data_IF_745228319639
#
_entry.id   IF_745228319639
#
_cell.length_a   1.000
_cell.length_b   1.000
_cell.length_c   1.000
_cell.angle_alpha   90.00
_cell.angle_beta   90.00
_cell.angle_gamma   90.00
#
_symmetry.space_group_name_H-M   'P 1'
#
loop_
_entity.id
_entity.type
_entity.pdbx_description
1 polymer ?
#
# COMPACT_ATOMS: atom_id res chain seq x y z
N UNK A 1 -15.94 12.15 -21.95
CA UNK A 1 -15.20 10.62 -22.40
C UNK A 1 -13.86 10.04 -21.37
N UNK A 2 -13.94 9.08 -20.69
CA UNK A 2 -12.68 8.99 -20.02
C UNK A 2 -11.15 8.94 -20.73
N UNK A 3 -10.35 9.80 -20.07
CA UNK A 3 -9.13 9.71 -20.71
C UNK A 3 -8.70 8.50 -20.29
N UNK A 4 -8.05 8.09 -22.02
CA UNK A 4 -6.68 6.83 -21.60
C UNK A 4 -5.52 7.02 -21.84
N UNK A 5 -4.62 6.67 -21.13
CA UNK A 5 -3.50 6.72 -20.71
C UNK A 5 -2.78 5.61 -20.97
N UNK A 6 -1.81 5.37 -22.05
CA UNK A 6 -1.25 3.90 -22.68
C UNK A 6 0.61 4.42 -22.40
N UNK A 7 0.74 3.43 -21.33
CA UNK A 7 2.25 3.78 -20.53
C UNK A 7 2.71 2.36 -21.81
N UNK A 8 4.10 2.46 -22.41
CA UNK A 8 5.10 1.33 -22.73
C UNK A 8 6.37 1.05 -21.78
N UNK A 9 6.54 1.57 -20.92
CA UNK A 9 7.69 1.05 -20.36
C UNK A 9 6.71 0.23 -18.89
N UNK A 10 7.88 -0.59 -18.18
CA UNK A 10 7.29 -1.22 -17.26
C UNK A 10 7.42 -2.73 -17.45
N UNK A 11 7.23 -3.78 -16.37
CA UNK A 11 7.22 -4.93 -16.55
C UNK A 11 6.52 -5.91 -15.16
N UNK A 12 5.81 -6.98 -16.48
CA UNK A 12 5.05 -7.92 -15.26
C UNK A 12 5.89 -8.85 -14.83
N UNK A 13 5.38 -9.21 -13.75
CA UNK A 13 6.44 -10.67 -13.14
C UNK A 13 5.50 -11.58 -12.86
N UNK A 14 5.57 -12.39 -13.31
CA UNK A 14 3.91 -13.63 -13.56
C UNK A 14 4.38 -14.31 -12.38
N UNK A 15 4.15 -14.24 -10.89
CA UNK A 15 4.81 -14.97 -9.86
C UNK A 15 3.06 -16.33 -9.71
N UNK A 16 3.76 -17.47 -9.23
CA UNK A 16 2.78 -18.65 -9.09
C UNK A 16 2.09 -17.92 -7.58
N UNK A 17 0.97 -18.69 -7.28
CA UNK A 17 0.22 -18.23 -6.23
C UNK A 17 -0.92 -17.68 -6.17
N UNK A 18 -1.42 -16.30 -7.29
CA UNK A 18 -2.41 -15.80 -7.48
C UNK A 18 -3.47 -16.26 -6.42
N UNK A 19 -3.99 -15.19 -5.27
CA UNK A 19 -5.23 -15.47 -5.37
C UNK A 19 -6.36 -15.90 -5.99
N UNK A 20 -7.40 -16.78 -5.92
CA UNK A 20 -8.50 -17.13 -6.30
C UNK A 20 -9.71 -16.36 -5.96
N UNK A 21 -10.25 -15.20 -6.23
CA UNK A 21 -11.33 -14.10 -6.19
C UNK A 21 -12.65 -14.92 -5.98
N UNK A 22 -12.73 -16.24 -6.33
CA UNK A 22 -13.86 -16.94 -5.65
C UNK A 22 -14.34 -17.46 -4.54
N UNK A 23 -13.00 -17.67 -4.11
CA UNK A 23 -13.09 -18.35 -2.67
C UNK A 23 -12.68 -16.63 -1.49
N UNK A 24 -13.84 -16.61 -0.64
CA UNK A 24 -13.55 -15.59 0.37
C UNK A 24 -14.07 -16.23 1.60
N UNK A 25 -12.98 -16.19 2.54
CA UNK A 25 -13.21 -16.74 3.74
C UNK A 25 -13.17 -15.81 4.93
N UNK A 26 -14.20 -15.14 5.85
CA UNK A 26 -14.75 -14.47 7.11
C UNK A 26 -13.27 -15.22 7.78
N UNK A 27 -12.58 -14.11 8.03
CA UNK A 27 -11.64 -14.62 9.86
C UNK A 27 -12.07 -13.70 10.79
N UNK A 28 -11.91 -14.31 11.83
CA UNK A 28 -11.92 -13.80 13.44
C UNK A 28 -11.41 -14.36 13.73
N UNK A 29 -10.40 -12.73 14.77
CA UNK A 29 -9.47 -13.14 16.34
C UNK A 29 -10.39 -12.74 16.90
N UNK A 30 -9.23 -13.14 18.30
CA UNK A 30 -9.67 -12.84 19.30
C UNK A 30 -8.93 -11.55 20.23
N UNK A 31 -7.60 -11.07 18.84
CA UNK A 31 -6.98 -9.96 19.23
C UNK A 31 -6.57 -9.09 17.97
N UNK A 32 -6.93 -8.09 17.95
CA UNK A 32 -6.37 -7.21 16.98
C UNK A 32 -5.29 -5.92 17.32
N UNK A 33 -4.50 -5.32 16.48
CA UNK A 33 -3.59 -4.20 16.82
C UNK A 33 -3.31 -3.09 15.53
N UNK A 34 -3.26 -2.30 16.16
CA UNK A 34 -3.09 -0.76 15.30
C UNK A 34 -1.78 -1.01 15.34
N UNK A 35 -1.35 -0.60 13.97
CA UNK A 35 0.35 -0.30 14.11
C UNK A 35 0.69 0.78 13.49
N UNK A 36 1.29 1.79 14.14
CA UNK A 36 1.61 3.34 14.05
C UNK A 36 2.96 3.00 12.85
N UNK A 37 3.54 2.16 12.41
CA UNK A 37 4.54 2.59 11.14
C UNK A 37 3.50 2.39 9.94
N UNK A 38 2.15 1.74 10.12
CA UNK A 38 1.48 1.54 8.67
C UNK A 38 1.38 3.12 7.96
N UNK A 39 1.73 4.26 9.16
CA UNK A 39 1.23 5.41 9.09
C UNK A 39 2.23 6.42 8.71
N UNK A 40 2.69 6.25 7.98
CA UNK A 40 4.47 6.66 6.85
C UNK A 40 4.20 8.69 7.90
N UNK A 41 5.36 8.78 8.48
CA UNK A 41 5.58 10.08 9.03
C UNK A 41 4.90 10.63 10.54
N UNK A 42 4.11 9.88 11.01
CA UNK A 42 3.27 10.11 11.65
C UNK A 42 4.25 9.73 12.52
N UNK A 43 4.49 10.52 14.29
CA UNK A 43 4.54 10.67 15.67
C UNK A 43 3.91 10.02 16.39
N UNK A 44 3.49 8.53 17.23
CA UNK A 44 2.35 8.31 17.42
C UNK A 44 2.51 8.81 19.31
N UNK A 45 1.42 9.54 19.48
CA UNK A 45 1.15 9.63 21.16
C UNK A 45 -0.15 8.48 21.53
N UNK A 46 0.07 7.78 22.33
CA UNK A 46 -0.78 6.77 22.88
C UNK A 46 -2.03 7.11 23.67
N UNK A 47 -2.92 7.36 23.49
CA UNK A 47 -3.51 8.12 24.32
C UNK A 47 -4.72 6.83 25.54
N UNK A 48 -4.84 6.25 25.12
CA UNK A 48 -4.90 5.12 25.95
C UNK A 48 -4.03 3.97 26.96
N UNK A 49 -4.66 3.41 28.03
CA UNK A 49 -3.73 2.21 28.97
C UNK A 49 -4.34 1.24 28.67
N UNK A 50 -3.32 0.16 29.08
CA UNK A 50 -3.57 -1.08 29.47
C UNK A 50 -4.59 -1.23 30.48
N UNK A 51 -5.75 -2.13 30.05
CA UNK A 51 -6.63 -2.24 30.65
C UNK A 51 -8.10 -1.49 30.50
N UNK A 52 -7.80 -0.05 29.63
CA UNK A 52 -8.96 0.42 29.72
C UNK A 52 -9.84 -0.37 28.37
N UNK A 53 -11.13 -0.18 28.53
CA UNK A 53 -12.18 0.08 27.58
C UNK A 53 -12.58 0.22 26.22
N UNK A 54 -12.76 -0.03 25.68
CA UNK A 54 -12.96 0.93 23.91
C UNK A 54 -13.42 0.65 23.18
N UNK A 55 -14.08 1.17 22.25
CA UNK A 55 -15.25 1.18 21.04
C UNK A 55 -14.63 1.11 19.68
N UNK A 56 -15.19 0.35 18.88
CA UNK A 56 -14.50 0.42 17.73
C UNK A 56 -14.78 1.94 17.50
N UNK A 57 -13.63 2.63 16.71
CA UNK A 57 -13.64 4.05 16.55
C UNK A 57 -12.92 5.06 17.47
N UNK A 58 -13.15 4.28 18.86
CA UNK A 58 -12.20 5.43 19.70
C UNK A 58 -10.57 5.31 19.39
N UNK A 59 -10.09 6.47 19.75
CA UNK A 59 -9.01 6.82 19.37
C UNK A 59 -7.56 6.25 20.21
N UNK A 60 -6.92 5.24 19.49
CA UNK A 60 -5.47 4.11 20.05
C UNK A 60 -4.82 5.52 20.75
N UNK A 61 -4.47 5.76 19.19
CA UNK A 61 -3.50 6.95 19.77
C UNK A 61 -3.85 8.05 18.51
N UNK A 62 -2.81 9.12 18.36
CA UNK A 62 -2.54 10.43 17.81
C UNK A 62 -1.71 10.71 17.49
N UNK A 63 -1.09 11.53 16.18
CA UNK A 63 -0.24 12.31 15.65
C UNK A 63 0.09 12.77 17.00
N UNK A 64 1.79 12.90 17.48
CA UNK A 64 2.45 13.79 18.40
C UNK A 64 2.05 15.00 17.90
N UNK A 65 2.45 15.54 16.78
CA UNK A 65 2.49 16.80 15.95
C UNK A 65 1.17 17.51 15.92
N UNK A 66 -0.15 16.83 15.29
CA UNK A 66 -1.22 16.94 15.02
C UNK A 66 -2.11 16.33 15.97
N UNK A 67 -2.26 16.30 17.15
CA UNK A 67 -3.39 15.68 18.26
C UNK A 67 -4.59 15.43 18.11
N UNK A 68 -5.23 16.37 16.31
CA UNK A 68 -6.41 15.84 16.06
C UNK A 68 -6.06 15.15 14.92
N UNK A 69 -5.15 14.66 14.53
CA UNK A 69 -5.02 13.43 13.94
C UNK A 69 -5.09 12.11 14.54
N UNK A 70 -6.16 11.87 14.47
CA UNK A 70 -6.58 10.57 15.67
C UNK A 70 -6.53 9.21 14.55
N UNK A 71 -6.26 7.79 15.41
CA UNK A 71 -6.13 7.06 15.12
C UNK A 71 -7.21 5.19 15.17
N UNK A 72 -8.12 5.13 15.08
CA UNK A 72 -9.34 4.58 15.36
C UNK A 72 -8.83 3.13 15.48
N UNK A 73 -9.56 2.83 16.79
CA UNK A 73 -9.96 1.59 17.15
C UNK A 73 -10.14 0.51 16.32
N UNK A 74 -9.95 -1.07 15.58
CA UNK A 74 -10.63 -1.29 14.57
C UNK A 74 -11.63 -1.98 14.81
N UNK A 75 -11.55 -2.58 16.59
CA UNK A 75 -12.41 -3.17 17.21
C UNK A 75 -13.14 -2.82 18.77
N UNK A 76 -14.24 -2.88 19.37
CA UNK A 76 -14.64 -2.90 20.63
C UNK A 76 -13.83 -3.71 21.69
N UNK A 77 -13.28 -3.48 22.78
CA UNK A 77 -12.86 -4.33 23.62
C UNK A 77 -11.69 -3.82 24.50
N UNK A 78 -11.00 -4.41 25.26
CA UNK A 78 -10.24 -4.22 26.43
C UNK A 78 -8.91 -3.99 25.67
N UNK A 79 -7.92 -3.30 25.82
CA UNK A 79 -6.95 -2.54 25.47
C UNK A 79 -5.82 -3.82 26.37
N UNK A 80 -5.40 -4.53 25.66
CA UNK A 80 -4.39 -5.83 26.08
C UNK A 80 -3.10 -5.32 26.67
N UNK A 81 -2.15 -4.45 25.27
CA UNK A 81 -1.07 -4.23 25.43
C UNK A 81 -0.55 -2.73 24.59
N UNK A 82 0.56 -2.29 25.17
CA UNK A 82 0.77 -1.21 24.61
C UNK A 82 2.25 -1.47 23.66
N UNK A 83 2.15 -2.39 22.91
CA UNK A 83 3.75 -2.72 22.89
C UNK A 83 4.82 -1.74 22.83
N UNK A 84 5.79 -1.76 23.08
CA UNK A 84 6.88 -0.86 22.46
C UNK A 84 8.18 -1.53 22.49
N UNK A 85 8.97 -1.13 21.29
CA UNK A 85 10.27 -2.02 20.84
C UNK A 85 11.65 -0.35 21.58
N UNK A 86 12.57 -0.51 21.03
CA UNK A 86 13.82 -0.19 21.03
C UNK A 86 13.39 1.34 21.28
N UNK A 87 13.88 1.90 21.94
CA UNK A 87 14.00 3.80 22.40
C UNK A 87 12.72 3.79 22.40
N UNK A 88 11.70 3.04 23.48
CA UNK A 88 10.09 3.29 23.62
C UNK A 88 9.85 3.53 22.15
N UNK A 89 10.20 3.34 21.29
CA UNK A 89 8.96 3.25 19.94
C UNK A 89 7.71 2.67 20.41
N UNK A 90 6.84 3.16 19.83
CA UNK A 90 5.26 2.17 19.85
C UNK A 90 5.75 1.34 19.03
N UNK A 91 5.34 0.34 18.97
CA UNK A 91 5.55 -0.43 17.79
C UNK A 91 3.73 -1.28 17.07
N UNK A 92 2.93 -1.55 18.22
CA UNK A 92 1.35 -1.81 17.92
C UNK A 92 0.96 -1.35 19.48
N UNK A 93 -0.85 -1.00 19.35
CA UNK A 93 -1.76 -1.33 20.14
C UNK A 93 -2.29 -2.67 19.61
N UNK A 94 -2.34 -3.24 20.95
CA UNK A 94 -3.13 -4.86 20.94
C UNK A 94 -4.39 -4.39 21.72
N UNK A 95 -5.57 -4.47 21.22
CA UNK A 95 -7.24 -4.79 21.45
C UNK A 95 -7.49 -6.41 21.71
N UNK A 96 -7.48 -6.90 23.08
CA UNK A 96 -8.45 -7.90 22.26
C UNK A 96 -9.80 -7.47 22.58
N UNK A 97 -10.53 -8.04 21.87
CA UNK A 97 -11.88 -7.74 20.94
C UNK A 97 -13.11 -8.71 21.97
N UNK A 98 -14.21 -7.71 22.04
CA UNK A 98 -15.01 -8.35 22.60
C UNK A 98 -16.53 -9.22 21.56
N UNK A 99 -16.56 -10.48 22.19
CA UNK A 99 -17.81 -11.17 21.42
C UNK A 99 -18.87 -10.36 20.52
N UNK A 100 -19.66 -9.39 21.35
CA UNK A 100 -20.51 -8.03 20.29
C UNK A 100 -19.61 -7.01 20.54
N UNK A 101 -19.78 -6.22 19.47
CA UNK A 101 -19.22 -5.15 19.08
C UNK A 101 -19.70 -4.16 19.05
N UNK A 102 -19.19 -2.97 19.64
CA UNK A 102 -19.54 -1.60 20.14
C UNK A 102 -18.95 -1.01 19.27
N UNK A 103 -19.79 0.24 18.93
CA UNK A 103 -19.12 0.94 18.03
C UNK A 103 -19.57 2.73 18.79
N UNK A 104 -18.57 3.45 18.25
CA UNK A 104 -18.59 5.17 18.42
C UNK A 104 -19.88 5.44 17.78
N UNK A 105 -20.88 6.60 17.64
CA UNK A 105 -22.18 6.89 16.65
C UNK A 105 -21.39 8.12 16.70
N UNK A 106 -20.97 8.28 15.20
CA UNK A 106 -20.29 10.07 14.74
C UNK A 106 -21.57 10.29 14.04
N UNK A 107 -22.64 9.88 13.77
CA UNK A 107 -24.09 10.29 12.82
C UNK A 107 -23.95 9.90 11.48
N UNK A 108 -24.99 9.37 11.22
CA UNK A 108 -25.43 9.36 9.92
C UNK A 108 -25.19 11.05 9.12
N UNK A 109 -24.46 11.17 7.74
CA UNK A 109 -24.32 12.63 7.43
C UNK A 109 -24.79 12.09 5.68
N UNK A 110 -25.32 12.86 5.08
CA UNK A 110 -25.49 13.16 3.60
C UNK A 110 -24.54 13.62 3.12
N UNK A 111 -23.58 13.37 2.56
CA UNK A 111 -22.29 13.51 1.31
C UNK A 111 -22.67 14.59 0.41
N UNK A 112 -23.64 14.46 -0.08
CA UNK A 112 -23.77 15.70 -1.01
C UNK A 112 -24.07 16.92 -0.46
N UNK A 113 -24.66 16.77 0.66
CA UNK A 113 -24.75 18.16 1.80
C UNK A 113 -23.60 18.95 2.51
N UNK A 114 -22.57 18.42 2.28
CA UNK A 114 -21.44 18.25 3.13
C UNK A 114 -20.58 19.14 2.29
N UNK A 115 -20.14 20.55 3.11
CA UNK A 115 -18.93 21.07 2.10
C UNK A 115 -17.72 20.29 2.47
N UNK A 116 -16.67 20.92 1.83
CA UNK A 116 -15.38 19.79 2.06
C UNK A 116 -14.58 20.41 3.48
N UNK A 117 -14.45 20.97 3.89
CA UNK A 117 -14.22 21.13 5.51
C UNK A 117 -15.03 20.70 6.54
N UNK A 118 -16.07 20.28 6.23
CA UNK A 118 -17.49 19.32 6.79
C UNK A 118 -16.79 17.84 6.99
N UNK A 119 -16.55 17.53 5.79
CA UNK A 119 -15.98 16.25 5.42
C UNK A 119 -14.57 15.91 6.11
N UNK A 120 -13.49 16.64 5.73
CA UNK A 120 -12.15 16.82 6.53
C UNK A 120 -12.50 16.66 8.63
N UNK A 121 -12.96 17.47 9.05
CA UNK A 121 -13.76 17.68 10.10
C UNK A 121 -14.19 15.80 10.57
N UNK A 122 -15.25 15.35 9.84
CA UNK A 122 -15.66 14.19 10.07
C UNK A 122 -15.09 13.15 10.20
N UNK A 123 -14.16 13.36 9.03
CA UNK A 123 -12.68 11.74 8.79
C UNK A 123 -11.86 12.03 9.99
N UNK A 124 -11.38 13.64 10.96
CA UNK A 124 -10.65 13.55 11.67
C UNK A 124 -11.62 13.30 13.14
N UNK A 125 -12.32 13.97 13.10
CA UNK A 125 -13.49 13.20 14.22
C UNK A 125 -13.19 11.72 14.48
N UNK A 126 -13.65 10.98 13.20
CA UNK A 126 -13.46 9.42 13.87
C UNK A 126 -12.12 8.76 13.40
N UNK A 127 -11.34 9.09 13.23
CA UNK A 127 -9.70 8.89 13.72
C UNK A 127 -9.41 8.47 12.04
N UNK A 128 -10.17 8.76 10.85
CA UNK A 128 -9.73 8.35 9.36
C UNK A 128 -8.96 9.48 8.74
N UNK A 129 -8.81 10.48 9.23
CA UNK A 129 -7.72 11.35 8.55
C UNK A 129 -6.98 10.40 8.19
N UNK A 130 -5.80 10.10 8.55
CA UNK A 130 -4.36 9.17 8.63
C UNK A 130 -4.70 8.48 7.67
N UNK A 131 -5.43 7.53 6.52
CA UNK A 131 -5.40 7.07 5.89
C UNK A 131 -5.43 7.86 4.63
N UNK A 132 -5.19 9.24 4.63
CA UNK A 132 -4.96 10.28 3.71
C UNK A 132 -3.83 9.92 2.98
N UNK A 133 -2.65 10.01 2.25
CA UNK A 133 -1.18 9.90 2.22
C UNK A 133 -1.26 11.49 1.49
N UNK A 134 0.08 12.12 1.26
CA UNK A 134 0.25 13.16 0.35
C UNK A 134 1.76 13.05 -0.45
N UNK A 135 1.64 12.84 -1.30
CA UNK A 135 2.96 13.24 -2.45
C UNK A 135 3.25 14.95 -2.49
N UNK A 136 4.50 15.64 -1.92
CA UNK A 136 5.43 14.67 -2.14
C UNK A 136 5.57 13.85 -1.38
N UNK A 137 6.55 13.16 -0.97
CA UNK A 137 7.45 12.57 0.87
C UNK A 137 6.71 11.11 0.77
N UNK A 138 5.44 11.18 0.12
CA UNK A 138 4.58 9.76 0.38
C UNK A 138 4.59 9.38 1.77
N UNK A 139 3.50 9.97 2.60
CA UNK A 139 3.55 9.68 3.81
C UNK A 139 1.77 10.39 4.49
N UNK A 140 1.42 10.14 5.29
CA UNK A 140 0.22 10.82 6.01
C UNK A 140 0.02 12.18 5.62
N UNK A 141 -1.24 12.77 5.39
CA UNK A 141 -1.40 13.97 5.36
C UNK A 141 -1.67 14.61 6.90
N UNK A 142 -1.57 15.87 6.56
CA UNK A 142 -1.22 17.08 7.81
C UNK A 142 -2.40 17.76 7.88
N UNK A 143 -3.38 18.02 8.85
CA UNK A 143 -4.57 19.18 8.66
C UNK A 143 -4.49 20.42 7.90
N UNK A 144 -3.46 20.56 7.99
CA UNK A 144 -2.69 22.33 7.20
C UNK A 144 -2.80 22.21 5.80
N UNK A 145 -2.69 21.43 5.26
CA UNK A 145 -2.06 21.30 4.02
C UNK A 145 -3.70 20.99 2.95
N UNK A 146 -3.06 21.90 1.98
CA UNK A 146 -4.58 21.68 1.31
C UNK A 146 -3.92 21.39 -0.35
N UNK A 147 -4.74 20.50 -0.83
CA UNK A 147 -4.00 19.28 -1.88
C UNK A 147 -4.75 20.26 -3.14
N UNK A 148 -3.71 20.14 -4.20
CA UNK A 148 -4.75 20.75 -5.47
C UNK A 148 -4.97 19.48 -6.50
N UNK A 149 -5.31 18.54 -5.91
CA UNK A 149 -5.80 17.29 -6.60
C UNK A 149 -5.93 15.93 -5.63
N UNK A 150 -6.84 15.37 -5.58
CA UNK A 150 -6.88 13.69 -4.76
C UNK A 150 -6.80 12.93 -5.77
N UNK A 151 -5.74 11.86 -5.09
CA UNK A 151 -6.21 10.57 -6.58
C UNK A 151 -6.35 9.31 -5.90
N UNK A 152 -6.90 8.61 -6.21
CA UNK A 152 -7.11 7.32 -6.38
C UNK A 152 -7.33 6.21 -7.04
N UNK A 153 -6.33 5.38 -6.77
CA UNK A 153 -5.79 3.85 -7.66
C UNK A 153 -6.66 2.75 -7.44
N UNK A 154 -7.73 2.58 -8.13
CA UNK A 154 -8.84 1.84 -8.19
C UNK A 154 -8.49 0.20 -8.59
N UNK A 155 -6.83 0.11 -8.88
CA UNK A 155 -6.48 -1.09 -9.46
C UNK A 155 -5.02 -1.57 -8.80
N UNK A 156 -4.37 -2.44 -8.63
CA UNK A 156 -2.93 -2.61 -8.32
C UNK A 156 -2.46 -3.89 -9.69
N UNK A 157 -1.44 -3.98 -9.95
CA UNK A 157 -0.62 -3.87 -10.75
C UNK A 157 0.80 -5.26 -10.58
N UNK A 158 0.83 -4.76 -8.91
CA UNK A 158 2.22 -5.34 -8.28
C UNK A 158 2.22 -7.27 -8.30
N UNK A 159 2.89 -7.87 -8.53
CA UNK A 159 3.29 -9.21 -8.48
C UNK A 159 2.52 -9.85 -7.59
N UNK A 160 1.13 -10.80 -7.38
CA UNK A 160 0.58 -10.94 -6.69
C UNK A 160 -0.12 -10.34 -5.72
N UNK A 161 -0.79 -8.89 -6.38
CA UNK A 161 -1.30 -7.93 -5.74
C UNK A 161 -3.05 -7.98 -5.49
N UNK A 162 -3.48 -7.75 -5.06
CA UNK A 162 -5.04 -8.22 -4.71
C UNK A 162 -6.02 -7.38 -5.93
N UNK A 163 -6.80 -7.77 -6.57
CA UNK A 163 -7.80 -7.20 -7.20
C UNK A 163 -8.88 -6.53 -6.29
N UNK A 164 -8.70 -5.74 -6.57
CA UNK A 164 -9.59 -4.59 -5.99
C UNK A 164 -11.49 -4.64 -6.32
N UNK A 165 -11.98 -4.92 -7.78
CA UNK A 165 -13.17 -5.64 -7.74
C UNK A 165 -13.40 -6.84 -6.99
N UNK A 166 -13.02 -7.59 -6.54
CA UNK A 166 -12.88 -8.82 -5.41
C UNK A 166 -13.24 -8.03 -3.75
N UNK A 167 -12.58 -7.00 -3.29
CA UNK A 167 -12.90 -6.46 -2.31
C UNK A 167 -14.13 -5.34 -2.46
N UNK A 168 -14.49 -4.69 -3.79
CA UNK A 168 -15.29 -4.05 -3.89
C UNK A 168 -17.06 -4.87 -4.00
N UNK A 169 -16.63 -5.72 -4.01
CA UNK A 169 -18.06 -6.50 -4.27
C UNK A 169 -18.86 -6.41 -2.95
N UNK A 170 -20.26 -5.92 -2.65
CA UNK A 170 -21.01 -5.38 -1.84
C UNK A 170 -21.00 -3.92 -0.91
N UNK A 171 -19.43 -3.57 -1.38
CA UNK A 171 -19.29 -2.61 -0.89
C UNK A 171 -19.59 -1.05 -1.92
N UNK A 172 -20.06 -1.25 -3.18
CA UNK A 172 -19.85 -0.56 -4.38
C UNK A 172 -20.46 1.04 -4.04
N UNK A 173 -21.78 0.83 -2.70
CA UNK A 173 -22.50 2.30 -2.32
C UNK A 173 -21.39 2.99 -1.12
N UNK A 174 -20.37 2.59 -0.54
CA UNK A 174 -19.76 2.85 1.04
C UNK A 174 -18.89 3.66 -0.34
N UNK A 175 -18.21 2.87 -2.03
CA UNK A 175 -16.94 3.72 -2.29
C UNK A 175 -17.75 4.42 -3.17
N UNK A 176 -18.96 4.58 -3.61
CA UNK A 176 -19.21 6.08 -4.56
C UNK A 176 -19.41 6.83 -3.19
N UNK A 177 -19.87 7.02 -1.64
CA UNK A 177 -20.25 7.77 -1.51
C UNK A 177 -18.62 8.57 -0.46
N UNK A 178 -17.75 7.53 -0.40
CA UNK A 178 -16.55 8.07 -0.09
C UNK A 178 -15.77 8.79 -1.20
N UNK A 179 -16.09 8.45 -2.80
CA UNK A 179 -15.76 9.33 -3.80
C UNK A 179 -16.22 10.67 -3.78
N UNK A 180 -17.56 10.60 -3.34
CA UNK A 180 -18.32 12.26 -3.54
C UNK A 180 -17.95 12.45 -2.12
N UNK A 181 -17.46 12.24 -1.38
CA UNK A 181 -16.88 12.86 0.25
C UNK A 181 -15.24 13.38 -0.84
N UNK A 182 -14.26 12.82 -0.85
CA UNK A 182 -13.52 13.36 -1.29
C UNK A 182 -13.28 14.84 -2.28
N UNK A 183 -14.33 14.76 -3.80
CA UNK A 183 -14.89 15.10 -4.05
C UNK A 183 -15.59 16.70 -3.55
N UNK A 184 -15.96 16.56 -2.59
CA UNK A 184 -16.09 18.01 -1.84
C UNK A 184 -14.73 18.91 -1.44
N UNK A 185 -13.86 17.71 -0.90
CA UNK A 185 -12.77 18.34 -0.74
C UNK A 185 -11.81 18.97 -1.72
N UNK A 186 -11.64 18.11 -2.94
CA UNK A 186 -10.84 18.93 -3.65
C UNK A 186 -11.19 18.03 -5.17
N UNK A 187 -10.75 18.28 -5.83
CA UNK A 187 -11.01 17.79 -7.62
C UNK A 187 -10.32 16.05 -7.30
N UNK A 188 -11.03 15.09 -7.31
CA UNK A 188 -10.86 13.97 -7.33
C UNK A 188 -10.67 13.29 -7.87
N UNK A 189 -9.67 12.17 -8.97
CA UNK A 189 -9.24 11.59 -9.90
C UNK A 189 -9.23 10.35 -9.64
N UNK A 190 -10.04 9.51 -10.11
CA UNK A 190 -10.06 7.74 -10.01
C UNK A 190 -9.18 6.82 -11.09
N UNK A 191 -8.38 6.21 -11.10
CA UNK A 191 -7.20 5.81 -11.94
C UNK A 191 -8.30 4.53 -12.15
N UNK A 192 -8.34 3.45 -13.61
CA UNK A 192 -8.80 2.54 -13.25
C UNK A 192 -7.67 1.61 -14.56
N UNK A 193 -8.01 0.65 -14.21
CA UNK A 193 -7.32 -0.21 -15.53
C UNK A 193 -8.59 -0.61 -16.86
N UNK A 194 -7.94 -0.64 -17.97
CA UNK A 194 -8.56 -0.68 -18.59
C UNK A 194 -9.18 -2.29 -18.50
N UNK A 195 -8.90 -2.62 -18.22
CA UNK A 195 -9.30 -4.43 -17.90
C UNK A 195 -10.29 -4.62 -16.85
N UNK A 196 -10.49 -3.48 -16.23
CA UNK A 196 -11.33 -3.30 -15.58
C UNK A 196 -13.05 -3.28 -15.43
N UNK A 197 -13.91 -4.29 -15.03
CA UNK A 197 -15.31 -4.20 -15.72
C UNK A 197 -16.66 -3.57 -14.71
N UNK A 198 -16.26 -3.24 -13.42
CA UNK A 198 -17.09 -2.93 -12.81
C UNK A 198 -17.81 -1.74 -12.48
N UNK A 199 -18.74 -1.34 -12.85
CA UNK A 199 -19.69 -0.44 -13.07
C UNK A 199 -19.18 1.19 -12.08
N UNK A 200 -19.02 0.41 -10.85
CA UNK A 200 -19.02 1.00 -9.76
C UNK A 200 -17.45 1.99 -9.93
N UNK A 201 -16.84 1.92 -10.46
CA UNK A 201 -15.01 2.25 -11.44
C UNK A 201 -15.52 2.72 -12.64
N UNK A 202 -15.62 2.11 -13.68
CA UNK A 202 -16.02 3.28 -14.82
C UNK A 202 -17.45 3.66 -14.97
N UNK A 203 -17.97 3.83 -14.12
CA UNK A 203 -19.31 4.93 -14.56
C UNK A 203 -19.15 5.69 -12.78
N UNK A 204 -17.98 5.40 -12.34
CA UNK A 204 -17.70 6.35 -10.77
C UNK A 204 -18.37 8.33 -11.36
N UNK A 205 -19.12 8.75 -10.39
CA UNK A 205 -19.32 9.62 -10.21
C UNK A 205 -18.64 10.94 -9.10
N UNK A 206 -19.24 12.12 -9.50
CA UNK A 206 -18.55 13.19 -8.59
C UNK A 206 -16.77 12.96 -9.16
N UNK A 207 -16.25 12.23 -9.50
CA UNK A 207 -14.59 11.48 -10.33
C UNK A 207 -14.51 12.15 -11.34
N UNK A 208 -12.98 12.50 -11.69
CA UNK A 208 -12.53 12.71 -13.07
C UNK A 208 -12.26 11.11 -13.22
N UNK A 209 -12.47 10.01 -14.26
CA UNK A 209 -11.88 8.77 -14.18
C UNK A 209 -11.16 9.00 -15.21
N UNK A 210 -9.54 8.39 -14.97
CA UNK A 210 -8.62 7.89 -16.31
C UNK A 210 -8.35 6.66 -16.24
N UNK A 211 -7.92 6.24 -17.56
CA UNK A 211 -7.87 4.51 -18.02
C UNK A 211 -6.43 4.58 -18.24
N UNK A 212 -6.24 3.71 -17.56
CA UNK A 212 -4.32 3.10 -17.55
C UNK A 212 -4.19 1.96 -18.27
N UNK A 213 -3.51 1.88 -19.33
CA UNK A 213 -2.97 0.66 -20.14
C UNK A 213 -1.56 0.66 -19.92
N UNK A 214 -0.47 -0.35 -19.23
CA UNK A 214 0.21 -0.54 -19.77
C UNK A 214 0.66 -1.94 -18.81
N UNK A 215 2.20 -2.25 -18.17
CA UNK A 215 2.79 -2.85 -18.09
C UNK A 215 3.03 -2.51 -16.16
N UNK A 216 2.98 -3.31 -15.51
CA UNK A 216 3.55 -2.96 -14.21
C UNK A 216 4.69 -2.05 -13.87
N UNK A 217 4.92 -0.76 -13.29
CA UNK A 217 4.20 -0.55 -12.04
C UNK A 217 2.84 0.57 -12.61
N UNK A 218 2.45 0.69 -13.56
CA UNK A 218 1.08 1.64 -14.29
C UNK A 218 0.25 1.99 -13.05
N UNK A 219 -0.10 0.75 -12.13
CA UNK A 219 -1.11 0.81 -10.96
C UNK A 219 -0.62 1.77 -9.77
N UNK A 220 0.71 1.97 -9.82
CA UNK A 220 0.99 2.85 -8.58
C UNK A 220 0.46 3.97 -8.68
N UNK A 221 -0.07 4.79 -7.62
CA UNK A 221 -0.74 5.91 -7.55
C UNK A 221 0.76 7.00 -8.32
N UNK A 222 1.69 7.48 -7.77
CA UNK A 222 2.69 7.93 -8.22
C UNK A 222 2.92 8.30 -9.59
N UNK A 223 3.12 7.25 -10.41
CA UNK A 223 2.44 6.92 -11.68
C UNK A 223 1.65 7.68 -12.33
N UNK A 224 0.48 7.49 -11.85
CA UNK A 224 -1.08 7.94 -12.07
C UNK A 224 -0.75 9.62 -11.64
N UNK A 225 -0.31 10.00 -10.98
CA UNK A 225 -0.19 11.64 -10.41
C UNK A 225 1.04 11.64 -11.81
N UNK A 226 2.01 11.52 -12.08
CA UNK A 226 3.00 12.12 -12.45
C UNK A 226 2.23 12.24 -14.06
N UNK A 227 1.68 11.55 -14.79
CA UNK A 227 0.92 11.49 -15.83
C UNK A 227 -0.52 11.93 -16.32
N UNK A 228 -1.40 12.83 -14.58
CA UNK A 228 -2.37 13.48 -14.66
C UNK A 228 -2.12 15.14 -13.90
N UNK A 229 -1.20 15.21 -13.09
CA UNK A 229 -1.30 16.22 -12.13
C UNK A 229 -0.21 15.99 -11.86
N UNK A 230 1.44 15.95 -12.24
CA UNK A 230 2.64 15.85 -11.83
C UNK A 230 3.08 17.15 -10.40
N UNK A 231 3.68 16.89 -9.29
CA UNK A 231 3.38 17.58 -8.41
C UNK A 231 5.02 18.49 -8.40
N UNK A 232 5.00 19.56 -8.50
CA UNK A 232 5.89 20.91 -8.34
C UNK A 232 6.56 21.23 -6.79
N UNK A 233 7.65 21.80 -6.85
CA UNK A 233 8.00 22.35 -5.53
C UNK A 233 6.49 23.47 -4.90
N UNK A 234 6.35 23.10 -3.53
CA UNK A 234 5.49 23.98 -2.86
C UNK A 234 3.76 23.09 -3.37
N UNK A 235 3.94 22.35 -3.93
CA UNK A 235 2.15 21.85 -4.36
C UNK A 235 2.27 20.60 -3.72
N UNK A 236 0.77 19.90 -3.53
CA UNK A 236 0.72 18.82 -2.39
C UNK A 236 -0.28 18.32 -3.09
N UNK A 237 -0.62 16.82 -3.44
CA UNK A 237 -1.44 16.03 -3.99
C UNK A 237 -2.22 14.96 -3.03
N UNK A 238 -3.23 14.78 -2.33
CA UNK A 238 -3.61 13.73 -1.93
C UNK A 238 -3.51 12.44 -2.45
N UNK A 239 -3.56 11.17 -2.02
CA UNK A 239 -3.62 9.79 -2.42
C UNK A 239 -4.28 9.41 -1.33
N UNK A 240 -5.03 7.99 -1.45
CA UNK A 240 -5.89 7.08 -0.84
C UNK A 240 -6.23 6.36 -1.77
N UNK A 241 -5.60 5.02 -0.85
CA UNK A 241 -5.89 3.57 -0.99
C UNK A 241 -7.77 3.48 -0.98
N UNK A 242 -7.95 2.65 -2.73
CA UNK A 242 -9.66 2.34 -2.52
C UNK A 242 -10.40 1.97 -1.44
N UNK A 243 -9.64 1.13 -0.63
CA UNK A 243 -9.77 0.64 0.95
C UNK A 243 -10.60 1.57 1.43
N UNK A 244 -9.63 2.78 1.59
CA UNK A 244 -9.87 3.07 2.98
C UNK A 244 -10.74 4.42 1.90
N UNK A 245 -11.35 4.67 1.23
CA UNK A 245 -12.41 5.22 -0.13
C UNK A 245 -13.62 4.64 1.07
N UNK A 246 -13.61 2.94 1.01
CA UNK A 246 -14.70 2.49 1.33
C UNK A 246 -15.09 2.48 2.55
N UNK A 247 -14.34 2.58 3.50
CA UNK A 247 -14.11 3.54 4.96
C UNK A 247 -14.92 4.21 5.68
N UNK A 248 -14.24 5.43 4.44
CA UNK A 248 -14.90 7.06 4.50
C UNK A 248 -16.62 6.76 3.69
N UNK A 249 -16.68 6.37 3.42
CA UNK A 249 -18.12 5.96 2.96
C UNK A 249 -18.96 5.32 3.60
N UNK A 250 -18.55 4.18 4.61
CA UNK A 250 -18.99 3.60 5.70
C UNK A 250 -19.29 4.63 6.97
N UNK A 251 -18.60 5.12 6.90
CA UNK A 251 -18.79 6.36 8.55
C UNK A 251 -19.88 7.10 7.79
N UNK A 252 -20.02 7.51 6.63
CA UNK A 252 -21.63 8.75 6.45
C UNK A 252 -22.17 8.28 5.66
N UNK A 253 -22.29 6.68 5.52
CA UNK A 253 -23.49 5.51 5.65
C UNK A 253 -23.99 5.32 6.61
N UNK A 254 -23.34 4.85 7.67
CA UNK A 254 -23.76 4.39 8.83
C UNK A 254 -23.40 4.85 10.09
N UNK A 255 -22.66 5.98 10.11
CA UNK A 255 -22.46 6.52 11.47
C UNK A 255 -21.41 5.95 12.31
N UNK A 256 -20.47 4.83 11.63
CA UNK A 256 -19.72 4.04 12.29
C UNK A 256 -18.62 3.97 11.43
N UNK A 257 -16.98 3.73 12.14
CA UNK A 257 -16.06 2.97 11.37
C UNK A 257 -16.30 1.83 11.76
N UNK A 258 -16.33 1.58 10.36
CA UNK A 258 -15.69 0.06 10.05
C UNK A 258 -14.96 -0.42 8.98
N UNK A 259 -13.86 -0.96 9.56
CA UNK A 259 -12.42 -1.24 9.15
C UNK A 259 -12.15 -2.18 8.03
N UNK A 260 -13.57 -3.44 8.04
CA UNK A 260 -13.33 -4.25 7.42
C UNK A 260 -13.06 -4.04 6.48
N UNK A 261 -12.09 -5.42 5.48
CA UNK A 261 -11.40 -5.21 4.05
C UNK A 261 -11.38 -6.68 3.64
N UNK A 262 -11.20 -6.85 1.98
CA UNK A 262 -10.86 -8.36 1.66
C UNK A 262 -9.51 -8.18 1.46
N UNK A 263 -8.83 -9.31 2.00
CA UNK A 263 -7.00 -9.14 1.68
C UNK A 263 -6.96 -10.51 0.75
N UNK A 264 -5.98 -10.26 -0.18
CA UNK A 264 -5.37 -11.56 -0.87
C UNK A 264 -4.41 -12.08 -0.31
N UNK A 265 -4.64 -13.59 0.37
CA UNK A 265 -3.39 -14.50 0.69
C UNK A 265 -3.04 -15.53 -0.42
N UNK A 266 -1.83 -15.34 -0.90
CA UNK A 266 -1.33 -15.12 -2.60
C UNK A 266 0.08 -16.21 -2.06
N UNK A 267 0.98 -16.62 -2.92
CA UNK A 267 2.49 -17.11 -2.91
C UNK A 267 2.22 -18.14 -3.53
N UNK A 268 3.84 -18.99 -3.71
CA UNK A 268 3.81 -20.19 -3.84
C UNK A 268 3.46 -21.31 -2.73
N UNK A 269 3.86 -20.71 -1.34
CA UNK A 269 3.59 -21.57 0.12
C UNK A 269 2.82 -21.27 0.62
N UNK A 270 1.46 -20.65 0.03
CA UNK A 270 0.37 -21.04 0.09
C UNK A 270 -0.61 -22.17 -0.41
N UNK A 271 -1.18 -22.94 0.34
CA UNK A 271 -1.54 -24.17 -0.20
C UNK A 271 -3.25 -23.98 -0.76
N UNK A 272 -3.55 -23.19 -0.62
CA UNK A 272 -4.88 -22.15 -1.20
C UNK A 272 -4.61 -20.75 -1.57
N UNK A 273 -4.10 -20.64 -2.56
CA UNK A 273 -4.21 -19.08 -2.62
C UNK A 273 -5.95 -18.32 -2.63
N UNK A 274 -6.02 -17.47 -1.62
CA UNK A 274 -7.59 -17.38 -1.76
C UNK A 274 -7.59 -15.63 -1.21
N UNK A 275 -9.27 -15.15 -1.10
CA UNK A 275 -8.81 -14.00 -0.60
C UNK A 275 -9.91 -14.17 0.87
N UNK A 276 -9.87 -13.59 1.42
CA UNK A 276 -9.89 -13.37 3.18
C UNK A 276 -10.81 -12.02 3.55
N UNK A 277 -11.33 -12.02 4.12
CA UNK A 277 -12.87 -10.81 4.75
C UNK A 277 -12.24 -10.90 6.58
N UNK A 278 -11.82 -9.77 6.31
CA UNK A 278 -11.06 -9.43 7.78
C UNK A 278 -11.02 -7.99 8.15
N UNK A 279 -10.55 -7.78 9.31
CA UNK A 279 -10.32 -6.54 10.07
C UNK A 279 -8.90 -6.00 10.10
N UNK A 280 -8.20 -4.68 9.83
CA UNK A 280 -7.35 -3.56 9.89
C UNK A 280 -6.82 -4.46 11.41
N UNK A 281 -5.50 -4.58 11.09
CA UNK A 281 -4.71 -4.97 12.13
C UNK A 281 -5.11 -6.84 12.90
N UNK A 282 -5.53 -7.05 12.00
CA UNK A 282 -5.95 -8.89 12.15
C UNK A 282 -4.16 -9.52 12.26
N UNK A 283 -4.18 -10.23 13.38
CA UNK A 283 -2.70 -11.42 13.36
C UNK A 283 -2.62 -12.29 11.96
N UNK A 284 -1.47 -12.10 11.63
CA UNK A 284 -0.81 -12.83 10.54
C UNK A 284 -0.92 -13.98 10.80
N UNK A 285 -0.78 -14.90 11.95
CA UNK A 285 -0.90 -16.29 12.50
C UNK A 285 -2.68 -16.68 11.88
N UNK A 286 -3.70 -15.44 12.35
CA UNK A 286 -4.86 -16.40 11.99
C UNK A 286 -5.35 -16.37 10.35
N UNK A 287 -4.61 -15.65 9.75
CA UNK A 287 -4.94 -15.78 8.41
C UNK A 287 -4.41 -17.04 8.04
N UNK A 288 -3.17 -17.12 8.03
CA UNK A 288 -2.11 -18.14 7.79
C UNK A 288 -2.13 -19.60 8.21
N UNK A 289 -3.24 -19.50 9.03
CA UNK A 289 -3.46 -21.04 10.03
C UNK A 289 -3.58 -21.92 9.43
N UNK A 290 -2.97 -23.10 9.35
CA UNK A 290 -3.52 -24.49 8.17
C UNK A 290 -3.17 -24.26 6.89
N UNK A 291 -2.82 -23.03 6.45
CA UNK A 291 -2.73 -22.36 5.03
C UNK A 291 -1.44 -22.51 4.66
N UNK A 292 -0.40 -22.89 5.11
CA UNK A 292 1.10 -22.99 4.92
C UNK A 292 1.53 -23.97 3.78
N UNK A 293 2.21 -24.09 3.08
CA UNK A 293 3.03 -25.44 3.05
C UNK A 293 4.18 -26.17 3.47
N UNK A 294 4.81 -25.20 4.44
CA UNK A 294 5.97 -25.70 4.92
C UNK A 294 5.87 -24.38 6.36
N UNK A 295 6.10 -24.32 7.36
CA UNK A 295 6.22 -23.34 8.50
C UNK A 295 7.45 -22.69 8.40
N UNK A 296 8.86 -23.45 7.89
CA UNK A 296 9.97 -23.22 7.53
C UNK A 296 10.68 -22.53 6.52
N UNK A 297 11.51 -22.06 6.15
CA UNK A 297 12.12 -21.54 4.95
C UNK A 297 11.15 -21.00 4.05
N UNK A 298 10.38 -20.20 4.68
CA UNK A 298 9.23 -19.65 4.04
C UNK A 298 9.87 -17.76 4.79
N UNK A 299 9.33 -16.74 3.21
CA UNK A 299 9.02 -15.41 3.98
C UNK A 299 7.75 -15.10 3.47
N UNK A 300 7.13 -14.70 4.89
CA UNK A 300 6.00 -14.32 5.15
C UNK A 300 6.09 -12.59 5.00
N UNK A 301 5.39 -12.20 3.94
CA UNK A 301 5.40 -10.55 3.41
C UNK A 301 4.17 -10.12 3.63
N UNK A 302 3.90 -8.65 4.65
CA UNK A 302 2.73 -8.35 4.65
C UNK A 302 2.58 -6.73 3.50
N UNK A 303 2.00 -6.88 2.51
CA UNK A 303 1.90 -6.47 1.11
C UNK A 303 2.59 -7.94 0.14
N UNK A 304 2.72 -6.87 -1.13
CA UNK A 304 3.20 -7.73 -2.22
C UNK A 304 4.70 -7.93 -2.34
N UNK A 305 5.24 -8.75 -3.20
CA UNK A 305 6.69 -9.03 -3.09
C UNK A 305 7.75 -8.51 -3.66
N UNK A 306 7.61 -6.77 -4.05
CA UNK A 306 8.31 -5.58 -4.05
C UNK A 306 7.87 -4.95 -3.04
N UNK A 307 6.91 -4.33 -2.14
CA UNK A 307 6.66 -3.29 -2.01
C UNK A 307 6.70 -3.63 -0.20
N UNK A 308 6.38 -4.95 0.05
CA UNK A 308 5.67 -5.27 1.32
C UNK A 308 6.72 -5.34 2.12
N UNK A 309 6.75 -5.66 3.54
CA UNK A 309 7.36 -5.56 4.60
C UNK A 309 7.91 -7.36 4.84
N UNK A 310 8.67 -7.50 5.16
CA UNK A 310 8.91 -8.78 5.54
C UNK A 310 8.09 -9.43 7.07
N UNK A 311 7.85 -10.35 7.58
CA UNK A 311 7.13 -10.32 8.64
C UNK A 311 7.17 -11.92 9.38
N UNK A 312 6.56 -12.03 10.12
CA UNK A 312 6.36 -12.95 11.27
C UNK A 312 5.01 -13.64 11.57
N UNK A 313 4.56 -14.72 11.83
CA UNK A 313 3.42 -15.14 12.48
C UNK A 313 2.71 -14.37 13.50
N UNK A 314 3.56 -13.37 14.25
CA UNK A 314 3.27 -12.59 15.70
C UNK A 314 2.68 -11.65 14.96
N UNK A 315 2.95 -10.72 13.95
CA UNK A 315 2.68 -9.94 13.01
C UNK A 315 1.70 -9.63 12.94
N UNK A 316 0.49 -8.48 12.88
CA UNK A 316 -0.50 -7.81 12.34
C UNK A 316 -0.20 -7.53 10.75
N UNK A 317 -1.61 -7.20 10.28
CA UNK A 317 -1.72 -6.62 8.56
C UNK A 317 -1.69 -4.97 9.31
N UNK A 318 -1.09 -4.59 8.32
CA UNK A 318 -0.72 -2.74 8.46
C UNK A 318 -2.41 -2.38 7.90
N UNK A 319 -2.45 -1.10 8.31
CA UNK A 319 -3.61 -0.36 7.85
C UNK A 319 -4.02 -0.06 6.11
N UNK A 320 -2.85 -0.31 5.26
CA UNK A 320 -2.94 -0.15 3.63
C UNK A 320 -2.41 -1.60 3.28
N UNK A 321 -2.44 -2.51 4.34
CA UNK A 321 -2.04 -4.17 3.98
C UNK A 321 -3.16 -4.19 2.79
N UNK A 322 -3.26 -5.05 1.33
CA UNK A 322 -4.01 -5.28 0.49
C UNK A 322 -4.11 -6.75 0.13
N UNK A 323 -3.02 -7.15 0.54
CA UNK A 323 -2.55 -8.56 0.11
C UNK A 323 -1.11 -9.26 1.36
N UNK A 324 -1.32 -10.18 1.40
CA UNK A 324 -0.16 -11.18 2.28
C UNK A 324 0.33 -12.20 1.65
N UNK A 325 1.51 -12.21 1.45
CA UNK A 325 2.30 -12.83 0.62
C UNK A 325 3.18 -13.65 1.12
N UNK A 326 3.11 -15.40 0.78
CA UNK A 326 4.51 -16.09 1.60
C UNK A 326 5.09 -16.59 0.04
N UNK A 327 6.40 -16.33 0.21
CA UNK A 327 7.34 -17.54 -0.69
C UNK A 327 7.97 -18.46 -0.13
N UNK A 328 9.31 -18.73 -1.26
CA UNK A 328 10.54 -19.33 -0.09
C UNK A 328 11.22 -18.55 -0.12
N UNK A 329 11.83 -18.35 1.30
CA UNK A 329 13.01 -17.89 1.69
C UNK A 329 14.30 -18.32 0.87
N UNK A 330 14.30 -19.37 0.53
CA UNK A 330 15.77 -19.80 -0.30
C UNK A 330 16.67 -19.99 0.46
N UNK A 331 16.80 -19.93 1.59
CA UNK A 331 17.89 -20.10 2.38
C UNK A 331 18.69 -21.69 2.34
N UNK A 332 18.00 -22.73 2.12
CA UNK A 332 18.30 -24.29 2.16
C UNK A 332 19.09 -24.58 0.82
N UNK A 333 18.77 -23.16 0.02
CA UNK A 333 18.68 -23.69 -1.46
C UNK A 333 20.58 -23.59 -1.95
N UNK A 334 21.71 -24.61 -1.92
CA UNK A 334 23.04 -24.25 -2.79
C UNK A 334 23.15 -24.33 -4.00
N UNK A 335 23.36 -23.48 -4.94
CA UNK A 335 23.82 -23.63 -6.01
C UNK A 335 25.08 -23.57 -6.55
N UNK A 336 25.85 -24.81 -6.62
CA UNK A 336 26.94 -25.02 -7.19
C UNK A 336 26.89 -24.77 -9.05
N UNK A 337 27.87 -24.22 -9.14
CA UNK A 337 28.03 -23.59 -10.89
C UNK A 337 26.49 -22.93 -11.06
N UNK A 338 25.81 -22.54 -10.21
CA UNK A 338 24.41 -21.92 -11.39
C UNK A 338 24.62 -21.05 -11.86
N UNK A 339 25.50 -20.49 -12.55
CA UNK A 339 25.89 -19.29 -13.62
C UNK A 339 26.05 -19.79 -14.93
N UNK A 340 26.18 -21.72 -14.74
CA UNK A 340 26.23 -21.74 -16.24
C UNK A 340 24.89 -22.82 -16.70
N UNK A 341 24.26 -22.52 -15.70
CA UNK A 341 22.62 -23.20 -15.88
C UNK A 341 22.05 -22.60 -16.73
N UNK A 342 21.03 -24.02 -17.29
CA UNK A 342 20.55 -22.61 -18.30
C UNK A 342 19.25 -21.96 -17.77
N UNK A 343 18.66 -21.75 -16.35
CA UNK A 343 17.88 -21.95 -16.23
C UNK A 343 16.32 -21.39 -16.22
N UNK A 344 16.21 -22.50 -16.82
CA UNK A 344 14.53 -22.70 -17.29
C UNK A 344 13.39 -22.23 -16.39
N UNK A 345 13.30 -22.08 -15.16
CA UNK A 345 12.70 -22.02 -14.01
C UNK A 345 13.01 -20.23 -13.22
N UNK A 346 14.12 -19.92 -13.76
CA UNK A 346 14.35 -18.30 -13.52
C UNK A 346 13.53 -17.42 -13.98
N UNK A 347 13.23 -16.09 -13.60
CA UNK A 347 12.94 -15.29 -14.08
C UNK A 347 14.06 -14.16 -14.97
N UNK A 348 13.97 -13.80 -16.17
CA UNK A 348 15.21 -13.24 -17.10
C UNK A 348 14.12 -11.83 -17.46
N UNK A 349 14.62 -10.70 -16.75
CA UNK A 349 14.57 -9.32 -17.65
C UNK A 349 15.55 -8.78 -18.88
N UNK A 350 16.79 -9.60 -18.55
CA UNK A 350 17.40 -8.95 -19.92
C UNK A 350 17.61 -10.00 -21.06
N UNK A 351 17.18 -11.26 -20.69
CA UNK A 351 17.56 -12.83 -21.64
C UNK A 351 18.68 -13.46 -21.24
N UNK A 352 19.22 -13.10 -20.12
CA UNK A 352 20.27 -13.80 -19.85
C UNK A 352 19.91 -15.14 -19.63
N UNK A 353 18.98 -15.72 -19.20
CA UNK A 353 18.63 -16.75 -19.32
C UNK A 353 17.24 -17.61 -20.32
N UNK A 354 17.35 -19.09 -20.24
CA UNK A 354 16.71 -19.77 -21.66
C UNK A 354 14.91 -19.57 -21.54
N UNK A 355 14.51 -19.21 -19.77
CA UNK A 355 13.10 -19.35 -19.62
C UNK A 355 12.33 -18.38 -20.55
N UNK A 356 12.45 -17.05 -21.06
CA UNK A 356 12.22 -16.70 -21.94
C UNK A 356 11.33 -16.54 -23.57
N UNK A 357 12.48 -18.12 -23.80
CA UNK A 357 11.67 -18.93 -24.62
C UNK A 357 10.48 -19.77 -24.13
N UNK A 358 9.77 -19.72 -22.77
CA UNK A 358 8.92 -20.65 -22.88
C UNK A 358 7.26 -19.55 -22.86
N UNK A 359 7.34 -18.49 -23.10
CA UNK A 359 6.44 -17.47 -23.39
C UNK A 359 5.82 -17.51 -22.09
N UNK A 360 4.11 -17.15 -21.62
CA UNK A 360 3.87 -16.15 -20.47
C UNK A 360 3.82 -18.08 -19.41
N UNK A 361 4.58 -17.71 -18.96
CA UNK A 361 5.11 -18.76 -17.53
C UNK A 361 5.25 -18.06 -16.23
N UNK A 362 4.22 -18.49 -15.19
CA UNK A 362 4.56 -18.13 -13.91
C UNK A 362 5.79 -18.73 -13.08
N UNK A 363 6.52 -18.17 -12.48
CA UNK A 363 7.57 -18.50 -11.69
C UNK A 363 7.53 -18.42 -10.21
N UNK A 364 8.12 -19.26 -10.00
CA UNK A 364 8.30 -19.67 -8.43
C UNK A 364 9.79 -19.44 -7.85
N UNK A 365 9.46 -17.83 -7.69
CA UNK A 365 10.91 -17.17 -7.19
C UNK A 365 10.82 -17.40 -5.65
N UNK A 366 12.51 -17.66 -5.20
CA UNK A 366 12.52 -17.11 -4.19
C UNK A 366 12.92 -15.70 -3.49
N UNK A 367 13.07 -15.34 -2.15
CA UNK A 367 13.59 -14.22 -1.46
C UNK A 367 14.87 -14.16 -1.60
N UNK A 368 16.04 -14.71 -2.33
CA UNK A 368 17.09 -14.50 -2.78
C UNK A 368 18.04 -13.42 -3.25
N UNK A 369 18.64 -12.95 -2.95
CA UNK A 369 19.32 -12.09 -3.87
C UNK A 369 20.42 -12.53 -4.91
N UNK A 370 20.41 -12.35 -6.25
CA UNK A 370 20.65 -13.32 -7.13
C UNK A 370 21.98 -12.06 -7.79
N UNK A 371 23.18 -12.31 -6.88
CA UNK A 371 24.22 -11.84 -6.70
C UNK A 371 24.72 -10.65 -5.78
N UNK A 372 25.80 -10.27 -5.92
CA UNK A 372 26.35 -9.13 -4.71
C UNK A 372 25.77 -7.88 -4.66
N UNK A 373 25.64 -7.18 -4.00
CA UNK A 373 25.54 -5.56 -4.14
C UNK A 373 27.11 -5.19 -4.79
N UNK A 374 26.88 -3.53 -5.69
CA UNK A 374 27.91 -3.54 -6.33
C UNK A 374 27.59 -1.51 -6.20
N UNK A 375 28.69 -1.09 -6.65
CA UNK A 375 28.18 0.48 -6.91
C UNK A 375 27.54 0.97 -7.37
N UNK A 376 26.65 1.30 -7.61
CA UNK A 376 25.69 2.24 -8.79
C UNK A 376 26.41 2.14 -10.49
N UNK A 377 25.82 1.52 -11.04
CA UNK A 377 26.11 1.12 -12.50
C UNK A 377 24.83 2.04 -13.20
N UNK A 378 25.41 2.93 -13.71
CA UNK A 378 24.39 3.75 -14.81
C UNK A 378 24.14 2.80 -15.96
N UNK A 379 23.03 1.66 -15.65
CA UNK A 379 22.75 0.59 -17.05
C UNK A 379 22.06 0.85 -17.85
N UNK A 380 21.22 1.76 -17.88
CA UNK A 380 19.89 2.33 -18.72
C UNK A 380 18.67 1.11 -18.81
N UNK A 381 18.78 0.37 -17.47
CA UNK A 381 17.47 -0.80 -17.01
C UNK A 381 16.28 0.20 -16.13
N UNK A 382 16.79 1.18 -15.87
CA UNK A 382 15.35 2.15 -14.90
C UNK A 382 14.35 2.61 -16.10
N UNK A 383 14.79 3.32 -16.97
CA UNK A 383 14.37 4.02 -18.41
C UNK A 383 13.33 3.02 -19.00
N UNK A 384 13.81 1.38 -18.80
CA UNK A 384 12.70 0.41 -19.08
C UNK A 384 11.82 0.44 -18.53
N UNK A 385 11.73 0.29 -17.16
CA UNK A 385 10.71 -0.31 -16.26
C UNK A 385 10.26 0.79 -15.73
N UNK A 386 10.68 1.89 -15.74
CA UNK A 386 9.91 3.34 -14.45
C UNK A 386 9.43 3.93 -15.93
N UNK A 387 7.60 3.87 -15.79
CA UNK A 387 6.59 4.81 -16.90
C UNK A 387 6.71 5.74 -16.19
N UNK A 388 7.76 7.08 -16.04
CA UNK A 388 7.22 8.19 -15.35
C UNK A 388 8.59 9.01 -16.20
N UNK A 389 8.23 10.33 -16.15
CA UNK A 389 8.91 11.42 -17.30
C UNK A 389 9.98 12.14 -16.07
N UNK A 390 10.99 11.09 -15.62
CA UNK A 390 12.25 11.65 -14.64
C UNK A 390 13.40 10.83 -14.87
N UNK A 391 14.28 11.40 -14.98
CA UNK A 391 15.81 10.71 -15.24
C UNK A 391 15.97 9.51 -14.07
N UNK A 392 15.33 8.84 -13.77
CA UNK A 392 15.69 7.94 -12.48
C UNK A 392 17.05 7.41 -11.85
N UNK A 393 17.81 7.50 -12.76
CA UNK A 393 19.14 6.87 -12.44
C UNK A 393 20.11 8.06 -11.78
N UNK A 394 19.79 8.83 -12.70
CA UNK A 394 20.44 10.68 -12.29
C UNK A 394 19.68 10.54 -10.75
N UNK A 395 18.64 10.58 -10.60
CA UNK A 395 18.27 10.91 -9.36
C UNK A 395 18.73 10.09 -8.00
N UNK A 396 18.63 8.75 -8.47
CA UNK A 396 18.98 7.95 -7.48
C UNK A 396 20.47 8.44 -7.22
N UNK A 397 21.17 8.58 -8.05
CA UNK A 397 23.08 9.17 -7.96
C UNK A 397 23.02 10.62 -6.85
N UNK A 398 22.16 11.59 -7.00
CA UNK A 398 21.72 12.81 -6.39
C UNK A 398 21.41 12.27 -5.11
N UNK A 399 20.44 11.66 -4.99
CA UNK A 399 19.70 11.21 -3.58
C UNK A 399 21.21 10.43 -2.75
N UNK A 400 22.44 9.45 -3.35
CA UNK A 400 23.08 8.93 -2.25
C UNK A 400 24.27 10.02 -2.43
N UNK A 401 24.47 11.35 -3.07
CA UNK A 401 25.32 12.08 -3.26
C UNK A 401 25.04 13.14 -1.99
N UNK A 402 23.59 12.88 -1.48
CA UNK A 402 23.02 13.91 -0.69
C UNK A 402 23.04 15.43 -1.14
N UNK A 403 22.81 15.23 -2.87
CA UNK A 403 22.98 17.21 -3.33
C UNK A 403 21.11 17.28 -3.77
N UNK A 404 20.79 18.13 -2.33
CA UNK A 404 19.09 18.58 -2.69
C UNK A 404 19.06 19.44 -3.80
N UNK A 405 19.48 19.94 -4.45
CA UNK A 405 19.52 20.82 -5.55
C UNK A 405 19.52 20.04 -6.71
N UNK A 406 19.78 18.94 -6.89
CA UNK A 406 19.96 18.28 -7.85
C UNK A 406 18.91 16.94 -7.94
N UNK A 407 18.83 16.71 -6.61
CA UNK A 407 17.28 16.07 -6.34
C UNK A 407 16.01 17.01 -6.97
N UNK A 408 15.87 17.80 -6.27
CA UNK A 408 14.49 18.30 -6.66
C UNK A 408 14.81 18.92 -8.70
N UNK A 409 15.95 19.27 -8.85
CA UNK A 409 15.86 19.42 -10.46
C UNK A 409 15.21 18.02 -11.27
N UNK A 410 15.87 17.23 -10.41
CA UNK A 410 15.56 15.35 -11.23
C UNK A 410 14.24 14.61 -10.68
N UNK A 411 12.95 15.47 -10.04
CA UNK A 411 12.12 15.29 -9.80
C UNK A 411 11.52 14.66 -8.80
N UNK A 412 11.97 14.60 -7.27
CA UNK A 412 11.83 13.97 -5.96
C UNK A 412 10.72 14.22 -5.68
N UNK A 413 10.09 15.26 -5.85
CA UNK A 413 8.56 15.74 -5.36
C UNK A 413 8.00 15.16 -6.16
N UNK A 414 8.13 14.19 -7.08
CA UNK A 414 6.93 13.49 -8.49
C UNK A 414 6.77 12.00 -7.72
N UNK A 415 7.63 11.57 -6.83
CA UNK A 415 8.27 9.98 -6.99
C UNK A 415 7.69 10.01 -5.54
N UNK A 416 7.33 8.48 -5.25
CA UNK A 416 7.61 7.41 -3.99
C UNK A 416 8.52 6.59 -4.06
N UNK A 417 9.20 5.84 -3.50
CA UNK A 417 9.81 4.80 -2.83
C UNK A 417 9.12 3.33 -3.65
N UNK A 418 7.86 3.00 -3.78
CA UNK A 418 7.10 1.91 -4.51
C UNK A 418 7.15 2.19 -6.00
N UNK A 419 7.16 3.56 -6.39
CA UNK A 419 7.48 3.85 -8.20
C UNK A 419 8.81 2.99 -8.32
N UNK A 420 9.89 2.84 -7.63
CA UNK A 420 11.34 2.00 -7.57
C UNK A 420 11.11 1.03 -7.67
N UNK A 421 10.76 0.22 -7.05
CA UNK A 421 10.22 -1.45 -6.95
C UNK A 421 10.46 -1.85 -7.86
N UNK A 422 9.89 -1.89 -9.34
CA UNK A 422 10.10 -2.52 -10.25
C UNK A 422 11.78 -2.48 -10.63
N UNK A 423 12.12 -0.98 -10.82
CA UNK A 423 13.59 -1.03 -11.15
C UNK A 423 14.73 -1.41 -10.13
N UNK A 424 14.55 -1.93 -8.55
CA UNK A 424 15.01 -2.17 -7.91
C UNK A 424 15.16 -3.57 -8.08
N UNK A 425 13.52 -4.36 -8.60
CA UNK A 425 13.88 -5.66 -9.16
C UNK A 425 15.06 -6.03 -10.30
N UNK A 426 15.12 -5.27 -11.70
CA UNK A 426 16.12 -5.27 -12.29
C UNK A 426 17.11 -4.80 -12.01
N UNK A 427 17.64 -3.90 -11.25
CA UNK A 427 19.11 -3.32 -10.76
C UNK A 427 20.29 -4.12 -10.96
N UNK A 428 21.23 -4.04 -11.32
CA UNK A 428 22.13 -4.67 -11.96
C UNK A 428 23.32 -4.88 -10.47
N UNK A 429 23.30 -3.30 -9.76
CA UNK A 429 24.18 -3.40 -8.94
C UNK A 429 23.21 -3.53 -7.25
N UNK A 430 22.13 -4.45 -7.44
CA UNK A 430 21.43 -4.69 -6.53
C UNK A 430 21.19 -3.71 -5.20
N UNK A 431 21.35 -2.08 -5.38
CA UNK A 431 20.71 -1.25 -4.36
C UNK A 431 19.48 -1.68 -3.99
N UNK A 432 19.17 -0.78 -3.09
CA UNK A 432 18.14 -0.97 -1.96
C UNK A 432 17.54 0.62 -2.54
N UNK A 433 16.96 0.42 -3.86
CA UNK A 433 16.34 1.36 -4.40
C UNK A 433 15.29 2.60 -3.79
N UNK A 434 14.02 1.73 -3.28
CA UNK A 434 13.02 2.62 -2.23
C UNK A 434 13.21 2.81 -0.88
N UNK A 435 14.47 2.30 -0.28
CA UNK A 435 15.51 2.84 0.76
C UNK A 435 16.12 4.09 0.44
N UNK A 436 16.87 3.80 -0.64
CA UNK A 436 17.80 5.44 -0.76
C UNK A 436 16.61 6.57 -1.24
N UNK A 437 15.27 6.32 -1.92
CA UNK A 437 14.42 7.25 -2.29
C UNK A 437 13.68 7.67 -1.12
N UNK A 438 13.54 6.81 -0.14
CA UNK A 438 12.65 7.32 1.43
C UNK A 438 13.74 7.96 2.39
N UNK A 439 15.29 7.80 1.72
CA UNK A 439 15.96 8.21 2.69
C UNK A 439 16.35 10.19 2.07
N UNK A 440 16.51 9.91 1.17
CA UNK A 440 16.02 11.18 0.04
C UNK A 440 14.79 12.46 0.56
N UNK A 441 13.69 11.48 0.58
CA UNK A 441 12.35 12.06 0.63
C UNK A 441 12.17 12.42 2.00
N UNK A 442 12.40 12.08 3.19
CA UNK A 442 12.93 12.61 4.64
C UNK A 442 13.97 13.19 5.20
N UNK A 443 14.87 13.10 4.12
CA UNK A 443 16.03 14.47 3.94
C UNK A 443 15.25 15.83 3.37
N UNK A 444 14.54 15.67 2.23
CA UNK A 444 14.25 17.06 1.42
C UNK A 444 12.92 17.38 2.60
N UNK A 445 12.08 16.59 3.44
CA UNK A 445 11.14 16.92 4.24
C UNK A 445 11.44 17.23 5.59
N UNK A 446 12.92 17.60 5.90
CA UNK A 446 13.22 17.92 7.50
C UNK A 446 14.14 19.47 6.46
N UNK A 447 14.45 19.43 5.45
CA UNK A 447 15.28 20.66 4.71
C UNK A 447 13.71 21.72 4.56
N UNK A 448 12.60 20.91 4.08
CA UNK A 448 12.03 21.71 3.88
C UNK A 448 10.46 22.02 5.19
N UNK A 449 10.96 21.87 6.08
CA UNK A 449 9.86 21.74 7.25
C UNK A 449 10.36 23.20 8.31
#
# INVERSE_FOLDING_TARGET
>A
MANVIKLRKGLDINLKGRANGEIIKPIKSAEYALVPDSFGGVTPKVVVHEGDCVKAGDALFVDKKYPEVKFASPVSGTVEAVVRGERRKVLCVKVKADDTQQYVDFGTKDVVKLEGDAVRAALLEAGLFGYIQQLPYAVATTPDTKPKAIFVSAFRDMPLASDFEIELRGNEKDFQTGLTALSKIQKTYLGVSKQQTASALISAKDVEINIFEGKCPVGNVGVQVNHVAPVNKGEVVWTVDPAAVIFFGRLFNTGKVDLRRVIAVAGSEVKTPSYVETLVGTPLSAMLEGQLNATEHVRIINGNPLTGHKSTLEDYIGAHTSEVTVIPEGDERHEFFGWILPRLNQFSASRSYLSWLLGKKEYDLDARIKGGERHMIMSGEYDKVLPMDIYGEYLIKAIIAEDIDKMEQLGIYEVSPEDFAVAEFVDSSKLELQKIVRNGLDMLRKENA
#
